data_IF_337085713902
#
_entry.id   IF_337085713902
#
_cell.length_a   1.000
_cell.length_b   1.000
_cell.length_c   1.000
_cell.angle_alpha   90.00
_cell.angle_beta   90.00
_cell.angle_gamma   90.00
#
_symmetry.space_group_name_H-M   'P 1'
#
loop_
_entity.id
_entity.type
_entity.pdbx_description
1 polymer ?
#
# COMPACT_ATOMS: atom_id res chain seq x y z
N UNK A 1 -34.99 35.91 25.87
CA UNK A 1 -33.67 35.76 24.98
C UNK A 1 -33.85 34.32 24.43
N UNK A 2 -33.66 34.01 23.26
CA UNK A 2 -33.30 32.68 22.56
C UNK A 2 -31.77 32.44 22.36
N UNK A 3 -31.50 31.70 23.11
CA UNK A 3 -29.72 31.51 22.62
C UNK A 3 -30.05 30.26 21.93
N UNK A 4 -29.53 30.71 20.30
CA UNK A 4 -29.06 30.09 19.37
C UNK A 4 -28.09 28.93 19.37
N UNK A 5 -28.54 27.64 20.05
CA UNK A 5 -26.68 26.94 20.15
C UNK A 5 -26.51 26.41 18.90
N UNK A 6 -25.69 27.32 17.97
CA UNK A 6 -25.14 26.77 16.02
C UNK A 6 -24.85 25.47 16.99
N UNK A 7 -25.14 24.00 16.76
CA UNK A 7 -24.77 23.11 16.38
C UNK A 7 -23.51 23.38 15.79
N UNK A 8 -22.41 22.96 16.47
CA UNK A 8 -20.92 22.71 15.67
C UNK A 8 -20.83 21.80 15.34
N UNK A 9 -20.98 21.54 14.20
CA UNK A 9 -21.15 20.38 13.22
C UNK A 9 -19.86 20.27 12.98
N UNK A 10 -18.82 19.69 13.89
CA UNK A 10 -17.82 19.25 13.57
C UNK A 10 -17.33 18.44 11.91
N UNK A 11 -16.63 18.55 11.85
CA UNK A 11 -15.97 18.02 10.37
C UNK A 11 -16.16 16.54 10.50
N UNK A 12 -16.96 16.06 9.37
CA UNK A 12 -16.58 14.50 9.23
C UNK A 12 -15.58 13.77 9.29
N UNK A 13 -14.41 14.48 9.58
CA UNK A 13 -12.98 13.67 10.02
C UNK A 13 -12.55 14.35 10.69
N UNK A 14 -12.81 15.28 11.48
CA UNK A 14 -12.03 15.75 12.85
C UNK A 14 -11.41 15.15 13.44
N UNK A 15 -11.73 13.86 13.70
CA UNK A 15 -11.15 12.88 14.70
C UNK A 15 -9.86 12.19 14.25
N UNK A 16 -9.70 11.89 13.19
CA UNK A 16 -8.72 11.55 12.07
C UNK A 16 -7.24 12.39 11.86
N UNK A 17 -7.33 13.56 12.22
CA UNK A 17 -6.10 14.43 12.46
C UNK A 17 -6.04 14.68 14.02
N UNK A 18 -6.80 14.56 15.10
CA UNK A 18 -6.56 14.84 16.56
C UNK A 18 -5.98 13.63 16.98
N UNK A 19 -5.08 12.76 16.37
CA UNK A 19 -4.48 11.66 16.95
C UNK A 19 -3.30 12.19 16.36
N UNK A 20 -2.04 13.20 15.71
CA UNK A 20 -1.25 13.08 15.59
C UNK A 20 0.32 13.25 16.53
N UNK A 21 0.35 12.17 17.16
CA UNK A 21 1.06 12.10 18.85
C UNK A 21 1.84 10.88 18.32
N UNK A 22 1.49 9.61 17.24
CA UNK A 22 2.09 8.36 17.01
C UNK A 22 3.81 8.77 16.24
N UNK A 23 4.25 8.58 17.43
CA UNK A 23 5.82 8.91 16.78
C UNK A 23 5.65 7.71 15.65
N UNK A 24 6.69 8.12 14.52
CA UNK A 24 6.57 7.45 12.98
C UNK A 24 7.44 5.63 13.34
N UNK A 25 6.48 5.42 13.65
CA UNK A 25 6.68 3.74 14.01
C UNK A 25 6.99 3.28 12.68
N UNK A 26 7.77 2.69 12.21
CA UNK A 26 8.08 1.34 10.67
C UNK A 26 7.21 0.64 11.01
N UNK A 27 6.05 0.52 9.78
CA UNK A 27 5.35 -0.06 9.62
C UNK A 27 5.78 -1.73 9.48
N UNK A 28 5.18 -2.76 10.44
CA UNK A 28 6.19 -3.52 10.12
C UNK A 28 6.05 -4.32 8.85
N UNK A 29 7.00 -4.88 8.34
CA UNK A 29 6.58 -5.81 6.96
C UNK A 29 6.06 -6.96 7.13
N UNK A 30 4.65 -6.96 6.47
CA UNK A 30 3.79 -7.99 6.57
C UNK A 30 4.07 -9.13 5.16
N UNK A 31 4.54 -10.03 5.99
CA UNK A 31 5.67 -11.63 5.89
C UNK A 31 4.37 -12.36 5.17
N UNK A 32 2.85 -12.16 4.72
CA UNK A 32 1.86 -13.17 4.78
C UNK A 32 2.24 -13.71 3.68
N UNK A 33 3.11 -13.88 2.95
CA UNK A 33 3.09 -15.14 1.95
C UNK A 33 4.22 -15.67 2.09
N UNK A 34 5.19 -15.45 3.56
CA UNK A 34 6.62 -16.43 3.39
C UNK A 34 5.96 -17.41 3.71
N UNK A 35 5.03 -18.11 4.08
CA UNK A 35 4.56 -19.61 4.10
C UNK A 35 4.13 -20.18 2.81
N UNK A 36 4.29 -19.62 1.67
CA UNK A 36 3.79 -20.03 0.40
C UNK A 36 4.96 -20.17 -0.76
N UNK A 37 5.97 -19.06 0.21
CA UNK A 37 7.58 -19.50 -0.60
C UNK A 37 8.82 -20.31 0.26
N UNK A 38 8.57 -20.06 1.25
CA UNK A 38 9.28 -20.70 2.27
C UNK A 38 8.74 -21.92 2.57
N UNK A 39 10.20 -23.21 2.91
CA UNK A 39 9.51 -24.25 3.93
C UNK A 39 9.89 -23.95 5.36
N UNK A 40 9.44 -24.45 6.11
CA UNK A 40 9.49 -24.29 7.84
C UNK A 40 11.13 -24.32 8.03
N UNK A 41 12.30 -25.12 7.43
CA UNK A 41 13.58 -25.25 7.61
C UNK A 41 13.87 -24.01 6.76
N UNK A 42 13.63 -23.33 6.04
CA UNK A 42 14.32 -22.36 5.36
C UNK A 42 13.82 -21.07 6.21
N UNK A 43 12.78 -21.38 6.60
CA UNK A 43 12.52 -20.11 7.35
C UNK A 43 13.59 -19.76 9.07
N UNK A 44 13.39 -21.35 9.53
CA UNK A 44 14.55 -21.42 10.63
C UNK A 44 16.36 -21.28 10.02
N UNK A 45 16.25 -21.16 8.92
CA UNK A 45 18.19 -21.68 8.97
C UNK A 45 18.11 -20.75 8.14
N UNK A 46 17.69 -19.89 6.85
CA UNK A 46 17.32 -18.54 6.64
C UNK A 46 17.55 -17.28 7.21
N UNK A 47 18.78 -16.48 6.89
CA UNK A 47 18.77 -15.41 8.20
C UNK A 47 17.84 -13.51 7.67
N UNK A 48 17.02 -13.09 7.84
CA UNK A 48 16.20 -12.37 7.88
C UNK A 48 16.31 -11.53 6.43
N UNK A 49 17.55 -10.89 6.34
CA UNK A 49 18.19 -10.38 4.71
C UNK A 49 18.09 -11.34 3.97
N UNK A 50 18.57 -12.25 4.08
CA UNK A 50 18.23 -13.47 2.47
C UNK A 50 17.05 -13.91 2.23
N UNK A 51 16.20 -14.28 3.41
CA UNK A 51 14.54 -14.45 2.97
C UNK A 51 14.14 -13.14 2.21
N UNK A 52 14.15 -11.93 2.80
CA UNK A 52 13.84 -10.92 2.03
C UNK A 52 14.02 -10.80 0.59
N UNK A 53 15.32 -10.89 0.64
CA UNK A 53 15.76 -10.74 -1.25
C UNK A 53 15.08 -11.89 -1.70
N UNK A 54 14.97 -13.03 -1.41
CA UNK A 54 14.21 -14.17 -2.00
C UNK A 54 12.88 -14.08 -2.35
N UNK A 55 12.18 -12.96 -1.02
CA UNK A 55 10.61 -13.01 -1.06
C UNK A 55 10.63 -12.06 -2.04
N UNK A 56 11.32 -11.02 -2.19
CA UNK A 56 10.71 -10.10 -3.11
C UNK A 56 11.29 -10.44 -4.27
N UNK A 57 12.42 -11.35 -4.89
CA UNK A 57 12.63 -11.83 -6.17
C UNK A 57 11.12 -12.41 -6.73
N UNK A 58 10.80 -13.00 -5.81
CA UNK A 58 9.97 -14.50 -6.01
C UNK A 58 8.30 -13.34 -6.62
N UNK A 59 7.98 -12.63 -5.81
CA UNK A 59 6.84 -11.93 -6.15
C UNK A 59 7.48 -11.57 -7.41
N UNK A 60 8.21 -10.49 -7.23
CA UNK A 60 8.38 -9.81 -8.54
C UNK A 60 8.47 -10.71 -10.32
N UNK A 61 8.98 -11.88 -9.92
CA UNK A 61 8.71 -13.45 -11.07
C UNK A 61 7.41 -13.68 -11.19
N UNK A 62 6.78 -13.90 -10.21
CA UNK A 62 5.22 -13.58 -9.93
C UNK A 62 3.93 -12.63 -11.16
N UNK A 63 4.17 -11.54 -10.43
CA UNK A 63 3.82 -10.70 -11.08
C UNK A 63 4.16 -10.79 -12.44
N UNK A 64 5.83 -10.55 -13.04
CA UNK A 64 6.11 -10.81 -14.35
C UNK A 64 5.22 -11.75 -15.00
N UNK A 65 5.00 -13.30 -14.74
CA UNK A 65 4.03 -14.24 -15.35
C UNK A 65 2.75 -13.51 -15.08
N UNK A 66 2.23 -13.21 -14.56
CA UNK A 66 0.46 -12.52 -14.29
C UNK A 66 0.39 -11.66 -15.84
N UNK A 67 1.56 -10.46 -15.50
CA UNK A 67 1.28 -9.56 -16.60
C UNK A 67 1.45 -10.71 -18.07
N UNK A 68 2.57 -11.37 -18.13
CA UNK A 68 2.42 -12.08 -19.52
C UNK A 68 1.29 -12.78 -20.21
N UNK A 69 1.28 -13.50 -18.87
CA UNK A 69 -0.16 -13.84 -19.30
C UNK A 69 -1.57 -13.18 -19.32
N UNK A 70 -1.94 -12.29 -18.49
CA UNK A 70 -2.26 -10.97 -18.85
C UNK A 70 -2.41 -10.12 -20.52
N UNK A 71 -1.22 -10.31 -20.35
CA UNK A 71 -0.88 -9.27 -21.96
C UNK A 71 -1.31 -10.30 -23.06
N UNK A 72 -0.82 -11.94 -22.49
CA UNK A 72 -1.55 -13.14 -24.57
C UNK A 72 -3.21 -13.37 -23.94
N UNK A 73 -3.89 -12.74 -23.06
CA UNK A 73 -5.56 -12.80 -23.28
C UNK A 73 -5.93 -11.71 -23.52
N UNK A 74 -5.10 -10.40 -23.58
CA UNK A 74 -5.46 -9.07 -24.24
C UNK A 74 -6.24 -8.25 -22.92
N UNK A 75 -5.77 -8.70 -22.03
CA UNK A 75 -6.71 -8.15 -20.40
C UNK A 75 -5.91 -7.43 -19.37
N UNK A 76 -4.79 -6.72 -20.41
CA UNK A 76 -3.65 -6.17 -19.49
C UNK A 76 -4.79 -4.92 -19.49
N UNK A 77 -4.45 -4.33 -17.68
CA UNK A 77 -4.98 -3.18 -17.47
C UNK A 77 -4.65 -1.85 -17.76
N UNK A 78 -2.92 -2.02 -18.46
CA UNK A 78 -2.67 -0.42 -18.46
C UNK A 78 -2.28 -0.46 -20.49
N UNK A 79 -2.41 0.61 -20.72
CA UNK A 79 -1.87 0.23 -22.34
C UNK A 79 -0.12 0.03 -22.00
N UNK A 80 0.64 -0.28 -23.30
CA UNK A 80 1.92 0.07 -23.18
C UNK A 80 2.80 1.04 -23.21
N UNK A 81 1.44 2.11 -24.25
CA UNK A 81 2.12 3.38 -24.54
C UNK A 81 1.64 4.16 -22.84
N UNK A 82 0.71 3.89 -22.16
CA UNK A 82 0.73 4.58 -20.37
C UNK A 82 1.99 4.23 -19.82
N UNK A 83 2.36 3.01 -19.99
CA UNK A 83 3.97 2.79 -19.33
C UNK A 83 5.15 3.19 -19.77
N UNK A 84 4.80 3.39 -21.18
CA UNK A 84 6.22 4.47 -21.74
C UNK A 84 6.16 6.01 -21.48
N UNK A 85 5.34 6.30 -20.97
CA UNK A 85 5.65 7.72 -20.08
C UNK A 85 6.36 7.28 -18.65
N UNK A 86 6.48 6.69 -18.31
CA UNK A 86 7.26 6.25 -17.25
C UNK A 86 9.10 5.65 -17.36
N UNK A 87 9.11 5.30 -18.65
CA UNK A 87 10.47 4.70 -19.10
C UNK A 87 11.25 5.65 -18.57
N UNK A 88 12.62 5.02 -18.13
CA UNK A 88 13.83 5.49 -17.10
C UNK A 88 13.14 6.44 -16.11
N UNK A 89 12.06 6.09 -15.41
CA UNK A 89 11.88 6.46 -13.83
C UNK A 89 12.87 6.31 -13.08
N UNK A 90 13.69 6.87 -12.45
CA UNK A 90 14.28 6.62 -11.26
C UNK A 90 13.77 6.15 -10.28
N UNK A 91 14.41 4.97 -9.03
CA UNK A 91 13.69 4.46 -8.13
C UNK A 91 13.45 5.11 -7.35
N UNK A 92 13.97 5.94 -7.19
CA UNK A 92 13.63 7.18 -6.08
C UNK A 92 12.43 7.94 -6.32
N UNK A 93 12.19 8.45 -7.16
CA UNK A 93 10.79 9.03 -7.18
C UNK A 93 10.01 7.87 -7.87
N UNK A 94 10.17 6.95 -7.92
CA UNK A 94 9.08 5.56 -8.13
C UNK A 94 8.71 5.39 -6.90
N UNK A 95 9.69 5.52 -5.72
CA UNK A 95 9.07 4.99 -4.12
C UNK A 95 8.33 6.12 -3.78
N UNK A 96 8.50 7.15 -4.19
CA UNK A 96 8.25 8.53 -3.15
C UNK A 96 6.76 8.73 -4.08
N UNK A 97 6.63 8.54 -5.62
CA UNK A 97 5.15 8.43 -5.82
C UNK A 97 4.40 7.26 -5.38
N UNK A 98 4.86 5.83 -5.12
CA UNK A 98 4.14 4.82 -4.44
C UNK A 98 4.01 5.14 -2.51
N UNK A 99 4.69 6.10 -2.17
CA UNK A 99 4.24 6.29 -0.58
C UNK A 99 3.49 7.34 -0.44
N UNK A 100 3.33 7.93 -1.45
CA UNK A 100 2.24 9.15 -1.44
C UNK A 100 1.11 8.25 -1.51
N UNK A 101 0.80 7.65 -2.86
CA UNK A 101 -0.26 6.79 -3.37
C UNK A 101 -0.85 5.94 -1.68
N UNK A 102 0.32 5.18 -1.60
CA UNK A 102 -0.22 4.70 -0.05
C UNK A 102 -0.92 5.21 0.85
N UNK A 103 -0.41 6.64 0.82
CA UNK A 103 -0.47 7.49 2.01
C UNK A 103 -2.24 7.73 2.03
N UNK A 104 -2.57 8.18 0.63
CA UNK A 104 -3.53 9.02 0.68
C UNK A 104 -4.55 8.13 0.73
N UNK A 105 -4.43 6.61 0.15
CA UNK A 105 -5.50 5.45 0.36
C UNK A 105 -5.54 4.96 1.54
N UNK A 106 -4.26 5.51 2.41
CA UNK A 106 -4.84 5.17 3.77
C UNK A 106 -5.77 6.18 4.27
N UNK A 107 -5.39 7.34 4.33
CA UNK A 107 -6.75 8.26 4.56
C UNK A 107 -7.90 8.20 4.48
N UNK A 108 -7.97 7.57 2.74
CA UNK A 108 -9.22 7.56 1.97
C UNK A 108 -9.76 6.34 3.18
N UNK A 109 -9.06 5.67 2.96
CA UNK A 109 -9.98 3.84 3.84
C UNK A 109 -10.08 4.78 5.52
N UNK A 110 -9.41 5.53 6.22
CA UNK A 110 -10.28 5.89 7.57
C UNK A 110 -11.49 7.15 7.29
N UNK A 111 -11.33 7.85 6.27
CA UNK A 111 -12.56 8.40 5.86
C UNK A 111 -13.45 7.80 5.51
N UNK A 112 -13.21 6.72 4.70
CA UNK A 112 -15.15 5.38 4.64
C UNK A 112 -15.17 4.92 5.92
N UNK A 113 -13.91 4.50 6.64
CA UNK A 113 -14.75 4.39 8.01
C UNK A 113 -15.38 4.99 8.76
N UNK A 114 -15.59 6.24 8.77
CA UNK A 114 -15.39 7.14 9.67
C UNK A 114 -17.25 7.54 9.02
N UNK A 115 -17.50 7.42 7.72
CA UNK A 115 -18.54 7.73 7.42
C UNK A 115 -19.66 6.54 7.81
N UNK A 116 -19.08 5.51 7.48
CA UNK A 116 -19.91 3.85 8.07
C UNK A 116 -20.35 4.07 9.54
N UNK A 117 -19.64 4.53 10.06
CA UNK A 117 -19.71 4.74 11.39
C UNK A 117 -20.86 5.85 11.63
N UNK A 118 -21.43 6.97 11.29
CA UNK A 118 -22.11 7.87 11.26
C UNK A 118 -23.85 7.47 10.68
#
# INVERSE_FOLDING_TARGET
QTSSSKLCIAHPYARLFAKKDDTKRRRIWNHALEKTIFNPYELSTLGAPHRRAIYLASLEAHIDRLLAQLFSIGCCPVSVAELERFRGLNSKTAKSMVSNLQHEVSVSRLKLLELERA
#
